data_IF_019507956201
#
_entry.id   IF_019507956201
#
_cell.length_a   1.000
_cell.length_b   1.000
_cell.length_c   1.000
_cell.angle_alpha   90.00
_cell.angle_beta   90.00
_cell.angle_gamma   90.00
#
_symmetry.space_group_name_H-M   'P 1'
#
loop_
_entity.id
_entity.type
_entity.pdbx_description
1 polymer ?
#
# COMPACT_ATOMS: atom_id res chain seq x y z
N UNK A 1 12.12 11.98 -13.59
CA UNK A 1 11.02 12.38 -12.38
C UNK A 1 11.38 11.44 -10.98
N UNK A 2 11.13 12.28 -10.00
CA UNK A 2 11.71 11.56 -8.75
C UNK A 2 10.87 10.12 -8.50
N UNK A 3 11.17 8.81 -8.45
CA UNK A 3 10.45 7.60 -8.03
C UNK A 3 9.78 8.03 -6.69
N UNK A 4 8.26 8.10 -6.96
CA UNK A 4 7.79 7.82 -5.59
C UNK A 4 7.25 6.27 -4.88
N UNK A 5 7.97 6.47 -3.53
CA UNK A 5 7.83 5.13 -2.93
C UNK A 5 6.69 5.29 -1.78
N UNK A 6 5.98 4.07 -1.68
CA UNK A 6 5.36 3.81 -0.75
C UNK A 6 5.30 2.51 0.09
N UNK A 7 6.05 2.80 1.43
CA UNK A 7 6.48 1.85 2.10
C UNK A 7 5.41 1.59 2.89
N UNK A 8 5.34 -0.30 2.86
CA UNK A 8 4.32 -0.99 3.41
C UNK A 8 4.87 -1.69 4.83
N UNK A 9 4.45 -1.38 5.74
CA UNK A 9 4.75 -2.02 7.58
C UNK A 9 4.08 -3.06 7.79
N UNK A 10 4.35 -3.76 9.13
CA UNK A 10 3.54 -4.59 9.13
C UNK A 10 3.02 -4.12 10.93
N UNK A 11 2.10 -4.92 11.27
CA UNK A 11 1.38 -4.14 12.49
C UNK A 11 2.72 -4.17 13.84
N UNK A 12 3.45 -4.50 13.19
CA UNK A 12 4.76 -4.21 14.71
C UNK A 12 5.74 -3.32 13.95
N UNK A 13 5.37 -2.04 13.22
CA UNK A 13 6.58 -1.66 12.66
C UNK A 13 7.58 -1.70 11.75
N UNK A 14 7.67 -2.79 11.30
CA UNK A 14 8.81 -4.09 10.58
C UNK A 14 8.17 -3.62 8.58
N UNK A 15 9.04 -2.96 8.02
CA UNK A 15 9.08 -2.74 6.48
C UNK A 15 8.82 -4.24 5.95
N UNK A 16 7.98 -4.30 5.54
CA UNK A 16 7.41 -5.38 4.60
C UNK A 16 7.84 -5.33 2.89
N UNK A 17 7.93 -3.87 2.66
CA UNK A 17 8.52 -3.67 1.59
C UNK A 17 8.10 -2.50 0.93
N UNK A 18 8.08 -2.44 -0.73
CA UNK A 18 7.59 -0.91 -0.95
C UNK A 18 7.22 -0.81 -2.17
N UNK A 19 5.66 0.04 -2.75
CA UNK A 19 5.68 0.19 -4.28
C UNK A 19 6.59 1.32 -5.34
N UNK A 20 6.97 1.42 -6.05
CA UNK A 20 7.70 2.18 -6.55
C UNK A 20 6.41 2.23 -8.19
N UNK A 21 6.17 3.96 -8.04
CA UNK A 21 5.60 4.57 -9.02
C UNK A 21 4.42 4.02 -8.68
N UNK A 22 3.10 4.10 -7.61
CA UNK A 22 2.01 3.22 -7.62
C UNK A 22 1.17 3.97 -7.91
N UNK A 23 0.12 3.26 -8.76
CA UNK A 23 -1.21 4.15 -9.08
C UNK A 23 -2.72 4.05 -7.73
N UNK A 24 -3.12 4.89 -7.79
CA UNK A 24 -3.72 4.41 -6.67
C UNK A 24 -5.69 4.83 -7.44
N UNK A 25 -6.14 4.05 -7.11
CA UNK A 25 -7.42 3.69 -7.67
C UNK A 25 -8.67 3.51 -6.62
N UNK A 26 -9.59 4.76 -6.46
CA UNK A 26 -10.32 4.74 -5.56
C UNK A 26 -11.50 4.36 -5.68
N UNK A 27 -12.13 3.40 -4.73
CA UNK A 27 -13.56 2.95 -4.47
C UNK A 27 -14.58 3.77 -4.00
N UNK A 28 -16.05 3.35 -4.17
CA UNK A 28 -16.95 4.55 -3.85
C UNK A 28 -17.20 4.40 -2.21
N UNK A 29 -16.71 3.20 -1.67
CA UNK A 29 -16.94 2.88 -0.39
C UNK A 29 -15.83 3.80 0.88
N UNK A 30 -14.50 4.60 0.25
CA UNK A 30 -13.64 5.08 1.01
C UNK A 30 -12.36 3.98 0.98
N UNK A 31 -12.38 3.23 0.02
CA UNK A 31 -11.45 2.08 0.10
C UNK A 31 -10.54 2.62 -1.04
N UNK A 32 -9.02 2.07 -1.41
CA UNK A 32 -8.52 2.22 -2.65
C UNK A 32 -7.42 0.62 -3.06
N UNK A 33 -7.55 0.73 -3.51
CA UNK A 33 -6.26 0.10 -4.60
C UNK A 33 -5.08 1.20 -4.88
N UNK A 34 -3.90 -0.06 -4.50
CA UNK A 34 -3.02 0.41 -4.86
C UNK A 34 -2.17 -0.45 -5.66
N UNK A 35 -1.56 -0.20 -6.85
CA UNK A 35 -1.54 -1.38 -8.01
C UNK A 35 -0.11 -0.67 -8.11
N UNK A 36 1.08 -1.39 -8.51
CA UNK A 36 2.35 -1.20 -8.89
C UNK A 36 3.44 -2.07 -9.07
N UNK A 37 4.77 -1.54 -9.32
CA UNK A 37 5.99 -2.25 -9.09
C UNK A 37 6.03 -2.73 -7.19
N UNK A 38 5.82 -4.05 -6.86
CA UNK A 38 6.33 -4.13 -5.15
C UNK A 38 7.71 -4.78 -5.16
N UNK A 39 8.20 -3.96 -4.33
CA UNK A 39 9.31 -4.70 -4.23
C UNK A 39 9.79 -5.20 -2.21
N UNK A 40 10.05 -5.65 -2.52
CA UNK A 40 10.44 -6.27 -0.71
C UNK A 40 11.83 -5.68 0.09
N UNK A 41 12.20 -5.92 1.21
CA UNK A 41 13.22 -5.10 1.84
C UNK A 41 14.61 -5.72 1.31
N UNK A 42 14.50 -6.88 0.17
CA UNK A 42 15.72 -6.91 0.00
C UNK A 42 15.90 -6.46 -1.74
N UNK A 43 15.12 -5.19 -1.92
CA UNK A 43 14.96 -4.73 -3.22
C UNK A 43 14.71 -5.34 -4.13
N UNK A 44 14.06 -6.76 -3.87
CA UNK A 44 13.75 -8.16 -4.91
C UNK A 44 12.39 -7.60 -5.32
N UNK A 45 11.84 -7.76 -6.60
CA UNK A 45 11.06 -7.46 -7.45
C UNK A 45 9.59 -8.81 -7.06
N UNK A 46 9.03 -8.56 -5.77
CA UNK A 46 7.86 -9.57 -5.72
C UNK A 46 6.77 -10.04 -6.60
N UNK A 47 6.48 -10.66 -7.40
CA UNK A 47 5.53 -10.63 -8.29
C UNK A 47 4.19 -11.16 -6.89
N UNK A 48 4.88 -11.71 -5.93
CA UNK A 48 3.18 -12.13 -4.63
C UNK A 48 3.62 -12.03 -3.51
N UNK A 49 3.10 -10.55 -3.01
CA UNK A 49 3.16 -10.83 -1.79
C UNK A 49 2.03 -11.17 -0.98
N UNK A 50 2.26 -12.29 -0.10
CA UNK A 50 1.37 -12.99 0.86
C UNK A 50 1.36 -12.06 2.26
N UNK A 51 0.44 -11.13 1.89
CA UNK A 51 -0.49 -10.18 3.16
C UNK A 51 -1.27 -11.36 3.91
N UNK A 52 -1.02 -11.33 5.27
CA UNK A 52 -2.02 -12.19 6.03
C UNK A 52 -3.70 -11.09 6.23
N UNK A 53 -4.54 -11.56 6.20
CA UNK A 53 -5.65 -10.57 5.97
C UNK A 53 -6.45 -10.48 7.49
N UNK A 54 -5.91 -12.01 7.90
CA UNK A 54 -6.24 -11.99 9.35
C UNK A 54 -5.02 -11.65 11.03
N UNK A 55 -4.11 -10.98 10.01
CA UNK A 55 -3.44 -10.36 10.87
C UNK A 55 -3.58 -9.21 10.68
N UNK A 56 -3.97 -8.40 11.91
CA UNK A 56 -3.97 -7.08 12.53
C UNK A 56 -3.16 -6.04 11.86
N UNK A 57 -3.58 -4.85 11.46
CA UNK A 57 -3.83 -4.38 9.86
C UNK A 57 -2.06 -3.29 9.57
N UNK A 58 -2.12 -3.53 8.38
CA UNK A 58 -1.07 -3.17 8.18
C UNK A 58 -0.75 -1.41 7.83
N UNK A 59 0.17 -0.95 7.95
CA UNK A 59 0.02 0.49 7.65
C UNK A 59 1.33 0.91 6.27
N UNK A 60 0.78 1.76 5.34
CA UNK A 60 1.33 2.57 4.34
C UNK A 60 1.77 3.57 4.50
N UNK A 61 3.18 4.34 4.52
CA UNK A 61 3.65 4.99 4.29
C UNK A 61 2.64 6.34 3.00
N UNK A 62 2.22 7.39 3.10
CA UNK A 62 2.16 7.83 1.64
C UNK A 62 2.19 9.59 1.76
N UNK A 63 3.25 9.37 2.67
CA UNK A 63 3.73 10.76 2.86
C UNK A 63 4.51 11.29 1.42
N UNK A 64 5.22 10.86 0.56
CA UNK A 64 5.75 11.01 -1.03
C UNK A 64 4.56 10.25 -2.22
N UNK A 65 3.49 10.38 -1.91
CA UNK A 65 2.48 9.59 -2.77
C UNK A 65 2.29 11.26 -3.20
N UNK A 66 1.42 10.81 -4.62
CA UNK A 66 0.75 11.86 -4.87
C UNK A 66 -0.36 11.14 -5.29
N UNK A 67 -1.39 12.52 -5.13
CA UNK A 67 -2.76 11.83 -5.77
C UNK A 67 -3.52 10.62 -5.16
N UNK A 68 -3.17 10.83 -3.99
CA UNK A 68 -4.22 10.33 -2.51
C UNK A 68 -5.84 10.50 -2.60
N UNK A 69 -6.34 9.37 -3.27
CA UNK A 69 -7.55 9.67 -3.05
C UNK A 69 -8.51 10.29 -1.96
N UNK A 70 -7.71 10.04 -0.62
CA UNK A 70 -8.59 9.76 0.47
C UNK A 70 -7.34 10.39 1.69
N UNK A 71 -8.04 10.88 3.19
CA UNK A 71 -7.08 11.45 3.55
C UNK A 71 -6.56 10.67 5.04
N UNK A 72 -7.60 9.40 4.60
CA UNK A 72 -8.06 8.14 5.37
C UNK A 72 -8.20 7.16 5.16
N UNK A 73 -7.39 6.01 5.35
CA UNK A 73 -7.16 4.62 4.87
C UNK A 73 -8.11 3.70 5.46
N UNK A 74 -9.02 3.38 4.95
CA UNK A 74 -10.33 2.01 5.26
C UNK A 74 -9.44 0.62 4.90
N UNK A 75 -9.81 0.63 3.68
CA UNK A 75 -8.70 -0.79 3.10
C UNK A 75 -8.37 -0.76 1.82
N UNK A 76 -6.92 -1.23 1.74
CA UNK A 76 -6.33 -1.46 0.60
C UNK A 76 -6.12 -2.57 -0.48
N UNK A 77 -6.51 -2.92 -1.68
CA UNK A 77 -6.27 -3.69 -2.04
C UNK A 77 -5.02 -3.58 -3.00
N UNK A 78 -4.33 -4.60 -2.32
CA UNK A 78 -3.18 -5.10 -3.19
C UNK A 78 -3.40 -5.44 -4.25
N UNK A 79 -3.35 -5.41 -5.72
CA UNK A 79 -3.32 -5.65 -6.88
C UNK A 79 -4.95 -6.57 -7.07
N UNK A 80 -5.55 -5.74 -8.29
CA UNK A 80 -6.95 -6.36 -8.64
C UNK A 80 -6.62 -8.03 -8.56
N UNK A 81 -8.29 -8.16 -7.99
CA UNK A 81 -8.27 -9.52 -7.97
C UNK A 81 -7.84 -10.42 -6.96
N UNK A 82 -6.72 -10.29 -5.95
CA UNK A 82 -6.61 -10.33 -4.55
C UNK A 82 -7.23 -9.81 -3.51
N UNK A 83 -7.19 -10.77 -2.30
CA UNK A 83 -7.91 -10.28 -0.91
C UNK A 83 -7.60 -9.11 -0.51
N UNK A 84 -8.44 -8.43 -0.04
CA UNK A 84 -8.24 -6.61 0.24
C UNK A 84 -7.45 -7.09 1.73
N UNK A 85 -6.84 -6.32 1.78
CA UNK A 85 -5.73 -6.04 2.97
C UNK A 85 -6.30 -4.70 3.56
N UNK A 86 -6.64 -4.83 4.94
CA UNK A 86 -6.74 -3.96 5.92
C UNK A 86 -5.11 -3.04 5.91
N UNK A 87 -5.22 -1.69 5.89
CA UNK A 87 -4.33 -1.29 6.02
C UNK A 87 -4.98 0.15 6.77
N UNK A 88 -3.83 0.41 7.46
CA UNK A 88 -4.18 2.36 7.56
C UNK A 88 -2.99 3.62 6.89
N UNK A 89 -3.59 4.48 6.91
CA UNK A 89 -2.31 5.36 6.17
C UNK A 89 -2.19 6.76 6.46
N UNK A 90 -1.29 7.65 6.49
CA UNK A 90 -1.97 9.03 6.16
C UNK A 90 -0.81 9.44 5.37
N UNK A 91 -1.68 10.41 4.44
CA UNK A 91 -1.30 11.23 3.39
C UNK A 91 -1.34 12.34 3.78
N UNK A 92 -0.18 13.35 2.99
CA UNK A 92 -0.66 14.50 3.52
C UNK A 92 -1.21 15.30 1.77
N UNK A 93 -2.26 15.52 2.09
CA UNK A 93 -3.31 16.12 0.67
C UNK A 93 -2.70 17.52 0.46
#
# INVERSE_FOLDING_TARGET
MSEVKVTVFSVHGQPVGYFVNPTFTAFPQGEFEVSGNFFDTANEKTVRVDFNPEATPYSADLSLAKDVPYNELVNVYVQRGRQPVVMTGRGKN
#
